data_IF_221168459140
#
_entry.id   IF_221168459140
#
_cell.length_a   1.000
_cell.length_b   1.000
_cell.length_c   1.000
_cell.angle_alpha   90.00
_cell.angle_beta   90.00
_cell.angle_gamma   90.00
#
_symmetry.space_group_name_H-M   'P 1'
#
loop_
_entity.id
_entity.type
_entity.pdbx_description
1 polymer ?
#
# COMPACT_ATOMS: atom_id res chain seq x y z
N UNK A 1 8.90 -15.42 -3.15
CA UNK A 1 9.56 -14.16 -3.17
C UNK A 1 11.14 -14.55 -3.92
N UNK A 2 11.35 -13.85 -5.43
CA UNK A 2 12.66 -13.97 -5.21
C UNK A 2 14.07 -13.29 -4.67
N UNK A 3 14.94 -13.72 -4.34
CA UNK A 3 15.96 -13.50 -3.56
C UNK A 3 16.93 -12.05 -4.00
N UNK A 4 16.56 -11.20 -5.36
CA UNK A 4 16.31 -10.27 -5.36
C UNK A 4 15.58 -8.88 -5.05
N UNK A 5 14.30 -9.30 -5.47
CA UNK A 5 13.36 -8.77 -4.89
C UNK A 5 13.47 -8.30 -3.00
N UNK A 6 13.77 -9.22 -2.60
CA UNK A 6 14.24 -8.99 -0.60
C UNK A 6 14.90 -8.39 -0.48
N UNK A 7 15.94 -8.58 -1.19
CA UNK A 7 17.24 -7.33 -1.52
C UNK A 7 16.82 -6.41 -1.64
N UNK A 8 16.19 -6.11 -2.54
CA UNK A 8 16.12 -5.02 -2.97
C UNK A 8 15.12 -3.78 -2.29
N UNK A 9 13.93 -4.39 -1.81
CA UNK A 9 12.97 -4.08 -0.42
C UNK A 9 13.94 -3.84 0.81
N UNK A 10 14.79 -4.42 0.73
CA UNK A 10 15.57 -4.31 1.99
C UNK A 10 17.05 -3.06 1.83
N UNK A 11 17.06 -2.92 0.75
CA UNK A 11 17.95 -2.11 0.24
C UNK A 11 17.45 -0.27 0.53
N UNK A 12 15.95 -0.45 -0.29
CA UNK A 12 15.49 0.48 0.06
C UNK A 12 14.92 1.35 1.17
N UNK A 13 14.68 0.31 2.46
CA UNK A 13 14.30 0.46 3.40
C UNK A 13 15.69 0.66 4.46
N UNK A 14 16.95 0.38 4.35
CA UNK A 14 18.32 0.56 4.71
C UNK A 14 18.45 2.11 4.16
N UNK A 15 18.65 2.19 3.25
CA UNK A 15 18.79 3.65 3.22
C UNK A 15 17.33 4.62 3.48
N UNK A 16 16.24 4.43 3.40
CA UNK A 16 15.33 5.17 4.05
C UNK A 16 15.70 5.58 5.38
N UNK A 17 15.50 4.39 6.14
CA UNK A 17 15.72 4.67 8.06
C UNK A 17 16.68 5.98 7.96
N UNK A 18 17.79 6.04 7.68
CA UNK A 18 18.66 7.87 8.21
C UNK A 18 18.18 8.71 8.05
N UNK A 19 17.33 8.64 6.78
CA UNK A 19 16.38 10.08 6.12
C UNK A 19 15.52 9.99 7.17
N UNK A 20 14.94 9.14 7.20
CA UNK A 20 13.39 9.64 8.09
C UNK A 20 13.93 9.81 9.42
N UNK A 21 14.94 9.37 9.79
CA UNK A 21 15.37 9.58 11.08
C UNK A 21 15.76 11.50 11.56
N UNK A 22 16.76 12.09 10.61
CA UNK A 22 17.31 12.88 10.18
C UNK A 22 15.57 14.38 9.98
N UNK A 23 15.18 13.75 9.79
CA UNK A 23 14.27 14.70 9.02
C UNK A 23 14.12 15.66 10.21
N UNK A 24 13.74 15.36 11.12
CA UNK A 24 13.09 16.37 12.07
C UNK A 24 14.24 17.48 12.94
N UNK A 25 15.46 16.54 12.60
CA UNK A 25 16.62 17.41 13.86
C UNK A 25 16.56 19.03 13.57
N UNK A 26 16.28 19.27 12.30
CA UNK A 26 16.59 20.56 11.81
C UNK A 26 15.57 21.47 12.19
N UNK A 27 14.47 21.14 12.76
CA UNK A 27 13.03 21.78 13.60
C UNK A 27 13.19 22.16 15.05
N UNK A 28 14.72 21.19 15.41
CA UNK A 28 14.82 21.15 17.25
C UNK A 28 16.10 22.30 16.83
N UNK A 29 17.18 21.91 15.80
CA UNK A 29 18.33 22.67 16.23
C UNK A 29 18.48 23.49 14.57
N UNK A 30 18.57 24.69 14.24
CA UNK A 30 18.81 25.37 13.35
C UNK A 30 19.78 25.50 12.81
N UNK A 31 20.40 25.05 11.59
CA UNK A 31 21.53 24.67 11.38
C UNK A 31 21.87 23.55 10.74
N UNK A 32 21.09 22.69 11.44
CA UNK A 32 21.55 20.58 11.03
C UNK A 32 21.06 20.48 9.88
N UNK A 33 21.77 19.88 8.84
CA UNK A 33 21.32 19.76 7.39
C UNK A 33 19.89 18.17 7.24
N UNK A 34 19.55 18.78 6.60
CA UNK A 34 18.07 17.70 6.33
C UNK A 34 18.69 16.63 4.96
N UNK A 35 19.26 15.44 5.35
CA UNK A 35 19.88 14.62 4.56
C UNK A 35 19.00 14.39 3.03
N UNK A 36 17.51 14.07 3.11
CA UNK A 36 16.43 13.97 2.17
C UNK A 36 16.40 14.83 1.48
N UNK A 37 16.75 16.49 1.86
CA UNK A 37 17.03 17.53 0.90
C UNK A 37 18.30 17.74 0.20
N UNK A 38 19.11 17.17 0.88
CA UNK A 38 20.60 17.31 0.40
C UNK A 38 20.93 16.17 -0.79
N UNK A 39 20.17 14.62 -0.78
CA UNK A 39 20.23 13.95 -1.65
C UNK A 39 19.08 14.51 -3.06
N UNK A 40 18.18 15.23 -2.70
CA UNK A 40 17.15 15.74 -3.50
C UNK A 40 17.58 16.31 -3.98
N UNK A 41 18.49 17.24 -3.58
CA UNK A 41 18.94 18.85 -4.47
C UNK A 41 20.63 18.43 -5.02
N UNK A 42 21.09 17.69 -4.90
CA UNK A 42 21.82 16.65 -5.82
C UNK A 42 21.44 16.36 -7.03
N UNK A 43 20.29 15.55 -7.06
CA UNK A 43 19.57 14.91 -7.86
C UNK A 43 18.95 15.77 -8.84
N UNK A 44 18.22 16.78 -8.19
CA UNK A 44 17.06 17.50 -9.15
C UNK A 44 17.62 18.96 -8.92
N UNK A 45 18.26 19.67 -8.33
CA UNK A 45 18.36 21.06 -8.24
C UNK A 45 17.73 21.03 -6.35
N UNK A 46 18.30 22.28 -6.06
CA UNK A 46 18.26 23.02 -4.84
C UNK A 46 16.33 23.47 -5.03
N UNK A 47 15.90 24.27 -6.23
CA UNK A 47 15.00 24.94 -6.24
C UNK A 47 13.75 23.72 -6.24
N UNK A 48 13.99 22.67 -7.02
CA UNK A 48 13.24 21.97 -6.67
C UNK A 48 12.93 21.22 -5.19
N UNK A 49 14.26 21.11 -4.89
CA UNK A 49 14.33 20.08 -3.16
C UNK A 49 13.56 21.09 -2.45
N UNK A 50 13.93 22.51 -2.02
CA UNK A 50 13.20 23.31 -1.39
C UNK A 50 12.97 24.65 -1.89
N UNK A 51 12.56 25.36 -2.68
CA UNK A 51 11.82 26.16 -3.78
C UNK A 51 10.57 26.04 -3.27
N UNK A 52 9.72 27.00 -4.40
CA UNK A 52 8.65 27.18 -4.20
C UNK A 52 7.78 25.82 -4.90
N UNK A 53 6.75 25.49 -3.97
CA UNK A 53 6.28 24.02 -4.28
C UNK A 53 6.61 23.18 -3.37
N UNK A 54 8.06 23.04 -2.69
CA UNK A 54 8.22 21.76 -1.91
C UNK A 54 8.04 21.56 -0.38
N UNK A 55 7.93 20.45 -0.08
CA UNK A 55 7.40 20.62 1.21
C UNK A 55 8.47 21.35 2.22
N UNK A 56 9.07 22.14 2.17
CA UNK A 56 9.80 23.16 3.00
C UNK A 56 9.31 23.89 2.71
N UNK A 57 8.58 24.60 2.32
CA UNK A 57 8.49 25.64 1.56
C UNK A 57 6.93 25.99 1.61
N UNK A 58 5.65 24.90 1.77
CA UNK A 58 4.53 24.51 2.30
C UNK A 58 4.09 24.21 3.70
N UNK A 59 5.20 23.64 3.98
CA UNK A 59 4.94 22.63 5.55
C UNK A 59 5.67 23.41 6.70
N UNK A 60 6.57 23.71 6.25
CA UNK A 60 7.90 24.55 7.64
C UNK A 60 7.05 24.62 8.55
N UNK A 61 5.88 25.59 8.54
CA UNK A 61 5.38 26.40 10.08
C UNK A 61 4.51 25.27 10.89
N UNK A 62 3.86 24.46 10.01
CA UNK A 62 3.28 23.76 10.14
C UNK A 62 3.94 22.18 11.10
N UNK A 63 4.89 22.19 10.47
CA UNK A 63 6.33 20.94 10.75
C UNK A 63 6.92 21.39 12.36
N UNK A 64 6.94 22.46 12.52
CA UNK A 64 7.60 23.14 13.31
C UNK A 64 6.82 23.66 14.32
N UNK A 65 5.71 24.00 14.44
CA UNK A 65 4.43 23.76 15.53
C UNK A 65 4.06 22.85 16.10
N UNK A 66 4.36 21.41 14.91
CA UNK A 66 3.87 20.19 15.79
C UNK A 66 5.07 19.10 15.53
N UNK A 67 6.59 19.89 15.78
CA UNK A 67 7.68 19.00 15.73
C UNK A 67 7.95 17.84 16.67
N UNK A 68 7.31 17.87 17.72
CA UNK A 68 7.34 16.72 18.66
C UNK A 68 6.90 15.55 18.27
N UNK A 69 5.99 15.97 17.86
CA UNK A 69 4.47 14.90 17.01
C UNK A 69 5.15 14.34 16.08
N UNK A 70 5.60 14.87 14.99
CA UNK A 70 6.35 14.93 13.99
C UNK A 70 7.77 13.65 14.34
N UNK A 71 8.17 14.37 14.90
CA UNK A 71 9.94 13.37 15.18
C UNK A 71 9.33 11.83 15.92
N UNK A 72 8.23 11.94 16.99
CA UNK A 72 7.96 10.94 17.49
C UNK A 72 7.58 9.80 16.66
N UNK A 73 6.71 10.27 15.22
CA UNK A 73 6.00 9.55 13.93
C UNK A 73 7.17 9.30 13.65
N UNK A 74 8.08 10.12 12.76
CA UNK A 74 9.16 9.82 11.90
C UNK A 74 10.74 8.85 12.30
N UNK A 75 10.63 8.82 13.92
CA UNK A 75 11.40 8.19 14.21
C UNK A 75 11.00 6.41 14.58
N UNK A 76 9.54 6.21 15.23
CA UNK A 76 9.07 5.44 15.55
C UNK A 76 8.37 4.36 14.32
N UNK A 77 8.53 5.13 12.79
CA UNK A 77 8.19 4.71 11.96
C UNK A 77 9.78 4.06 11.11
N UNK A 78 10.27 4.99 11.77
CA UNK A 78 11.84 4.46 10.99
C UNK A 78 12.55 2.90 11.51
N UNK A 79 12.26 3.23 12.91
CA UNK A 79 12.81 2.00 13.88
C UNK A 79 11.33 0.90 13.25
N UNK A 80 10.31 1.22 13.44
CA UNK A 80 9.21 -0.17 13.07
C UNK A 80 9.75 -0.70 12.02
N UNK A 81 10.00 0.14 11.17
CA UNK A 81 10.16 -0.37 9.27
C UNK A 81 11.41 -1.19 9.78
N UNK A 82 12.69 -0.94 10.10
CA UNK A 82 13.84 -1.67 9.98
C UNK A 82 13.15 -3.13 10.90
N UNK A 83 12.53 -3.11 12.08
CA UNK A 83 11.83 -4.28 12.98
C UNK A 83 11.40 -5.37 11.82
N UNK A 84 10.51 -4.35 11.26
CA UNK A 84 9.52 -5.02 9.68
C UNK A 84 10.33 -6.06 8.62
N UNK A 85 11.96 -5.54 8.43
CA UNK A 85 12.44 -6.33 7.17
C UNK A 85 12.42 -7.91 8.23
N UNK A 86 12.78 -7.86 9.10
CA UNK A 86 13.47 -8.87 10.03
C UNK A 86 12.09 -9.72 10.30
N UNK A 87 10.98 -9.71 9.99
CA UNK A 87 9.55 -10.36 9.62
C UNK A 87 9.24 -11.36 9.04
N UNK A 88 10.06 -11.10 7.78
CA UNK A 88 10.07 -11.97 6.30
C UNK A 88 11.27 -13.48 6.78
N UNK A 89 11.97 -13.42 7.50
CA UNK A 89 12.96 -14.01 7.92
C UNK A 89 12.38 -15.43 8.61
N UNK A 90 12.15 -16.41 7.40
CA UNK A 90 11.72 -18.01 7.95
C UNK A 90 12.82 -18.61 8.54
N UNK A 91 14.00 -18.15 8.90
CA UNK A 91 15.23 -19.01 9.38
C UNK A 91 14.92 -18.12 10.95
N UNK A 92 14.15 -17.14 11.11
CA UNK A 92 14.50 -16.56 12.64
C UNK A 92 13.05 -17.57 13.14
N UNK A 93 11.90 -17.66 12.28
CA UNK A 93 10.62 -18.00 12.87
C UNK A 93 10.44 -19.48 13.14
N UNK A 94 11.50 -20.49 11.90
CA UNK A 94 11.76 -21.81 12.51
C UNK A 94 12.88 -21.89 13.86
N UNK A 95 13.87 -21.10 13.51
CA UNK A 95 14.91 -21.73 14.73
C UNK A 95 15.08 -20.99 15.76
N UNK A 96 14.54 -19.71 16.17
CA UNK A 96 14.38 -18.72 17.24
C UNK A 96 13.16 -18.17 17.45
N UNK A 97 11.65 -18.87 17.75
CA UNK A 97 10.52 -18.32 17.52
C UNK A 97 10.05 -17.04 18.56
N UNK A 98 11.28 -17.48 19.67
CA UNK A 98 10.96 -16.11 20.62
C UNK A 98 11.71 -14.98 20.48
N UNK A 99 12.75 -15.13 19.75
CA UNK A 99 12.92 -13.65 18.70
C UNK A 99 12.08 -13.43 17.95
N UNK A 100 11.72 -13.66 17.06
CA UNK A 100 10.20 -13.63 16.32
C UNK A 100 9.45 -12.67 16.64
N UNK A 101 8.98 -13.25 17.94
CA UNK A 101 7.88 -12.99 18.59
C UNK A 101 8.09 -11.75 19.40
N UNK A 102 9.19 -11.31 20.41
CA UNK A 102 9.52 -10.22 20.33
C UNK A 102 9.84 -8.89 19.71
N UNK A 103 10.31 -8.99 18.63
CA UNK A 103 10.54 -8.79 17.29
C UNK A 103 9.21 -7.96 17.25
N UNK A 104 8.79 -8.80 16.50
CA UNK A 104 6.99 -8.77 16.19
C UNK A 104 6.50 -7.57 17.16
N UNK A 105 6.74 -7.90 18.90
CA UNK A 105 5.62 -7.40 19.56
C UNK A 105 6.03 -5.95 19.50
N UNK A 106 7.40 -5.97 19.77
CA UNK A 106 8.17 -4.12 19.33
C UNK A 106 7.84 -3.06 17.78
N UNK A 107 7.96 -4.26 16.82
CA UNK A 107 7.24 -3.91 15.77
C UNK A 107 5.96 -3.08 15.77
N UNK A 108 5.24 -3.94 16.80
CA UNK A 108 3.15 -3.57 16.40
C UNK A 108 3.46 -2.39 17.23
N UNK A 109 3.85 -2.02 18.82
CA UNK A 109 4.00 -1.09 19.67
C UNK A 109 4.64 0.33 19.16
N UNK A 110 5.98 0.46 18.30
CA UNK A 110 6.42 1.53 17.69
C UNK A 110 5.56 1.78 16.15
N UNK A 111 5.05 0.80 15.31
CA UNK A 111 3.90 1.15 14.34
C UNK A 111 2.76 1.62 14.76
N UNK A 112 2.37 1.09 16.15
CA UNK A 112 1.21 1.75 16.36
C UNK A 112 1.29 3.31 16.88
N UNK A 113 1.68 3.58 17.92
CA UNK A 113 2.52 4.68 18.60
C UNK A 113 2.98 5.82 17.15
N UNK A 114 3.31 5.14 16.44
CA UNK A 114 3.86 6.11 14.98
C UNK A 114 2.79 6.56 14.43
N UNK A 115 1.90 5.61 14.07
CA UNK A 115 0.32 5.95 12.81
C UNK A 115 -0.65 6.43 13.62
N UNK A 116 -0.22 6.70 15.59
CA UNK A 116 -1.39 7.35 16.13
C UNK A 116 -0.90 8.69 16.26
N UNK A 117 0.31 8.67 16.39
CA UNK A 117 1.05 10.21 16.01
C UNK A 117 0.73 11.02 15.08
N UNK A 118 1.14 10.19 14.13
CA UNK A 118 0.38 10.88 12.29
C UNK A 118 -0.88 11.12 12.12
N UNK A 119 -1.73 10.49 13.33
CA UNK A 119 -3.28 10.75 13.03
C UNK A 119 -3.43 11.53 13.65
N UNK A 120 -3.23 12.35 14.92
CA UNK A 120 -3.02 13.48 15.54
C UNK A 120 -2.12 14.63 14.78
N UNK A 121 -1.10 14.51 14.02
CA UNK A 121 -0.83 15.50 13.27
C UNK A 121 -1.59 16.32 12.47
N UNK A 122 -2.38 14.75 11.43
CA UNK A 122 -2.89 14.76 10.52
C UNK A 122 -4.78 15.61 10.94
N UNK A 123 -4.96 15.48 12.53
CA UNK A 123 -6.06 16.00 13.12
C UNK A 123 -6.08 17.81 13.30
N UNK A 124 -4.67 17.73 13.85
CA UNK A 124 -4.56 19.45 14.02
C UNK A 124 -3.74 20.40 13.14
N UNK A 125 -3.39 19.27 12.23
CA UNK A 125 -2.68 20.61 10.66
C UNK A 125 -3.71 20.86 9.81
N UNK A 126 -3.92 21.88 9.29
CA UNK A 126 -4.41 22.15 8.27
C UNK A 126 -3.57 21.44 7.00
N UNK A 127 -4.61 21.10 5.65
CA UNK A 127 -3.96 20.39 4.44
C UNK A 127 -2.64 21.40 3.89
N UNK A 128 -1.87 20.93 3.09
CA UNK A 128 -0.63 21.74 2.89
C UNK A 128 -1.55 22.24 1.72
N UNK A 129 -0.78 23.94 1.71
CA UNK A 129 -1.61 25.31 0.56
C UNK A 129 -1.08 24.74 -0.78
N UNK A 130 -1.72 23.39 -1.46
CA UNK A 130 -1.18 23.29 -2.76
C UNK A 130 -2.85 22.47 -3.00
N UNK A 131 -2.92 22.55 -4.52
CA UNK A 131 -4.47 21.53 -4.78
C UNK A 131 -3.99 20.07 -5.22
N UNK A 132 -2.34 19.58 -4.28
CA UNK A 132 -2.53 18.15 -3.81
C UNK A 132 -3.15 17.46 -2.44
N UNK A 133 -2.94 18.72 -1.88
CA UNK A 133 -2.76 18.82 -0.25
C UNK A 133 -3.83 18.15 0.12
N UNK A 134 -5.42 18.78 0.25
CA UNK A 134 -6.05 17.92 1.49
C UNK A 134 -6.34 16.15 0.32
N UNK A 135 -6.34 15.93 -0.67
CA UNK A 135 -6.41 14.39 -1.14
C UNK A 135 -4.98 13.64 -0.60
N UNK A 136 -3.87 14.15 -0.36
CA UNK A 136 -2.87 13.68 0.25
C UNK A 136 -2.81 12.80 1.56
N UNK A 137 -3.50 14.50 2.38
CA UNK A 137 -4.02 14.36 3.56
C UNK A 137 -5.22 13.01 3.72
N UNK A 138 -5.96 12.95 3.13
CA UNK A 138 -7.11 11.83 3.09
C UNK A 138 -6.14 10.01 2.93
N UNK A 139 -5.30 10.42 1.66
CA UNK A 139 -4.64 9.28 1.85
C UNK A 139 -4.12 8.76 3.08
N UNK A 140 -3.15 9.66 3.44
CA UNK A 140 -2.27 9.79 4.86
C UNK A 140 -3.12 9.24 5.87
N UNK A 141 -4.30 9.84 6.20
CA UNK A 141 -5.08 9.03 7.01
C UNK A 141 -5.76 7.73 7.16
N UNK A 142 -5.54 7.39 5.50
CA UNK A 142 -6.05 6.16 5.32
C UNK A 142 -4.81 4.65 5.13
N UNK A 143 -3.86 5.46 5.12
CA UNK A 143 -2.74 5.08 5.11
C UNK A 143 -2.45 4.34 6.51
N UNK A 144 -2.82 5.44 7.69
CA UNK A 144 -2.42 5.32 9.21
C UNK A 144 -3.13 4.35 10.03
N UNK A 145 -5.04 4.20 9.58
CA UNK A 145 -5.95 3.70 9.20
C UNK A 145 -5.66 2.18 8.80
N UNK A 146 -5.15 1.83 7.76
CA UNK A 146 -5.20 0.67 6.92
C UNK A 146 -4.09 0.05 7.85
N UNK A 147 -2.83 0.54 8.39
CA UNK A 147 -1.94 -0.06 8.96
C UNK A 147 -2.06 -0.39 10.16
N UNK A 148 -2.44 0.71 10.91
CA UNK A 148 -3.03 -0.42 12.53
C UNK A 148 -3.82 -1.53 12.20
N UNK A 149 -5.03 -1.63 11.27
CA UNK A 149 -6.38 -2.26 11.38
C UNK A 149 -5.59 -3.03 10.85
N UNK A 150 -4.71 -3.78 9.38
CA UNK A 150 -3.83 -4.72 9.33
C UNK A 150 -3.09 -5.26 10.70
N UNK A 151 -2.49 -4.86 10.55
CA UNK A 151 -1.31 -5.47 11.89
C UNK A 151 -2.19 -5.57 13.08
N UNK A 152 -3.16 -4.98 13.71
CA UNK A 152 -3.85 -5.26 14.35
C UNK A 152 -5.24 -6.65 14.53
N UNK A 153 -5.68 -6.98 13.53
CA UNK A 153 -6.21 -7.87 12.61
C UNK A 153 -5.41 -9.31 12.45
N UNK A 154 -3.89 -8.94 12.20
CA UNK A 154 -3.38 -10.15 12.29
C UNK A 154 -2.73 -10.55 13.54
N UNK A 155 -2.30 -9.42 14.71
CA UNK A 155 -2.84 -10.18 15.73
C UNK A 155 -4.00 -11.10 16.33
N UNK A 156 -5.11 -10.29 16.20
CA UNK A 156 -5.97 -11.17 16.49
C UNK A 156 -6.46 -12.55 15.65
N UNK A 157 -5.90 -12.73 14.35
CA UNK A 157 -5.68 -13.61 13.40
C UNK A 157 -4.57 -14.90 14.69
N UNK A 158 -3.46 -14.54 14.85
CA UNK A 158 -2.45 -15.27 15.41
C UNK A 158 -2.97 -15.72 16.70
N UNK A 159 -4.05 -15.41 17.30
CA UNK A 159 -4.40 -15.38 18.91
C UNK A 159 -5.61 -16.48 18.38
N UNK A 160 -6.17 -16.52 17.86
CA UNK A 160 -7.01 -17.49 16.96
C UNK A 160 -6.46 -17.94 16.33
N UNK A 161 -5.39 -19.29 16.31
CA UNK A 161 -3.95 -19.73 15.60
C UNK A 161 -4.09 -20.09 14.25
N UNK A 162 -4.54 -18.84 13.51
CA UNK A 162 -5.22 -18.45 12.37
C UNK A 162 -3.53 -18.16 11.82
N UNK A 163 -2.69 -19.11 11.36
CA UNK A 163 -1.73 -18.10 10.59
C UNK A 163 -1.07 -17.45 9.05
N UNK A 164 -2.49 -18.25 8.48
CA UNK A 164 -2.61 -17.63 7.31
C UNK A 164 -2.89 -16.53 7.23
N UNK A 165 -4.04 -15.96 7.90
CA UNK A 165 -4.70 -14.80 8.21
C UNK A 165 -3.56 -13.52 8.47
N UNK A 166 -3.02 -14.77 9.62
CA UNK A 166 -1.98 -13.61 10.10
C UNK A 166 -1.01 -12.91 9.09
N UNK A 167 -0.32 -14.15 8.71
CA UNK A 167 0.74 -13.93 7.79
C UNK A 167 0.50 -12.83 6.47
N UNK A 168 -0.91 -12.74 6.33
CA UNK A 168 -1.73 -12.20 5.26
C UNK A 168 -1.68 -10.28 5.58
N UNK A 169 -1.96 -10.44 6.63
CA UNK A 169 -2.61 -9.26 7.01
C UNK A 169 -1.00 -8.53 7.71
N UNK A 170 -0.30 -9.09 8.18
CA UNK A 170 1.05 -8.19 8.87
C UNK A 170 1.84 -7.98 7.37
N UNK A 171 2.22 -9.07 6.32
CA UNK A 171 2.50 -8.73 5.04
C UNK A 171 1.94 -7.18 4.30
N UNK A 172 0.83 -6.99 4.32
CA UNK A 172 0.13 -6.36 3.71
C UNK A 172 0.09 -4.61 4.71
N UNK A 173 0.40 -4.58 6.08
CA UNK A 173 0.36 -3.76 6.65
C UNK A 173 1.96 -3.14 6.74
N UNK A 174 3.07 -4.18 6.52
CA UNK A 174 4.40 -3.80 5.84
C UNK A 174 4.38 -3.26 4.66
N UNK A 175 3.87 -3.97 4.18
CA UNK A 175 3.43 -3.25 2.38
C UNK A 175 3.03 -1.72 2.23
N UNK A 176 2.03 -1.62 3.35
CA UNK A 176 1.43 -0.03 3.47
C UNK A 176 2.92 0.81 4.25
N UNK A 177 3.17 0.36 5.31
CA UNK A 177 4.71 0.83 5.64
C UNK A 177 5.86 1.20 4.93
N UNK A 178 6.07 0.47 3.63
CA UNK A 178 7.00 0.75 2.40
C UNK A 178 6.70 1.73 1.31
N UNK A 179 5.07 2.44 1.83
CA UNK A 179 4.92 3.07 0.94
C UNK A 179 5.50 4.81 1.01
N UNK A 180 6.20 4.96 2.17
CA UNK A 180 6.77 6.33 2.82
C UNK A 180 8.18 6.10 2.24
N UNK A 181 8.91 5.16 2.37
CA UNK A 181 9.99 4.82 1.44
C UNK A 181 10.21 5.11 -0.35
N UNK A 182 9.18 4.23 -0.45
CA UNK A 182 8.78 3.91 -2.20
C UNK A 182 8.52 5.73 -2.60
N UNK A 183 7.78 6.53 -2.10
CA UNK A 183 7.09 7.31 -2.12
C UNK A 183 8.22 8.65 -2.38
N UNK A 184 9.30 8.46 -1.83
CA UNK A 184 10.68 8.73 -1.40
C UNK A 184 11.39 8.64 -2.83
N UNK A 185 11.26 6.87 -3.38
CA UNK A 185 11.85 6.46 -4.61
C UNK A 185 11.77 7.31 -5.95
N UNK A 186 10.33 7.22 -5.81
CA UNK A 186 8.95 7.75 -6.77
C UNK A 186 9.49 9.49 -6.90
N UNK A 187 9.12 9.82 -6.12
CA UNK A 187 9.06 11.78 -6.16
C UNK A 187 10.46 12.54 -6.50
N UNK A 188 11.64 11.32 -5.87
CA UNK A 188 12.85 12.33 -6.50
C UNK A 188 12.98 11.58 -7.76
N UNK A 189 13.04 10.28 -7.77
CA UNK A 189 13.61 9.88 -9.38
C UNK A 189 12.79 9.69 -10.37
N UNK A 190 11.68 10.22 -10.39
CA UNK A 190 10.36 10.42 -11.27
C UNK A 190 10.36 11.75 -11.94
N UNK A 191 11.40 13.04 -11.19
CA UNK A 191 11.90 14.16 -11.67
C UNK A 191 12.61 14.40 -12.87
N UNK A 192 14.00 13.28 -12.67
CA UNK A 192 14.33 13.75 -14.41
C UNK A 192 13.94 12.64 -15.36
N UNK A 193 12.95 12.09 -15.31
CA UNK A 193 12.39 10.75 -15.91
C UNK A 193 10.85 11.78 -16.81
N UNK A 194 10.14 12.45 -16.13
CA UNK A 194 8.91 12.56 -16.30
C UNK A 194 8.41 13.84 -15.72
N UNK A 195 9.30 15.49 -15.14
CA UNK A 195 9.21 16.49 -14.67
C UNK A 195 7.84 17.03 -14.52
N UNK A 196 7.62 17.15 -13.47
CA UNK A 196 6.21 17.55 -12.79
C UNK A 196 6.75 19.26 -12.69
N UNK A 197 5.41 19.89 -12.48
CA UNK A 197 5.78 21.41 -12.16
C UNK A 197 6.70 21.61 -10.88
N UNK A 198 6.36 21.22 -9.58
CA UNK A 198 6.95 21.07 -8.67
C UNK A 198 6.74 19.59 -7.77
N UNK A 199 7.55 19.59 -6.29
CA UNK A 199 8.01 18.57 -5.65
C UNK A 199 6.44 18.13 -4.71
N UNK A 200 5.32 18.68 -4.91
CA UNK A 200 4.02 18.30 -4.42
C UNK A 200 3.26 17.83 -5.36
N UNK A 201 3.45 18.31 -6.32
CA UNK A 201 2.66 17.39 -7.60
C UNK A 201 3.38 16.10 -8.05
N UNK A 202 4.52 15.86 -7.75
CA UNK A 202 5.42 14.57 -7.91
C UNK A 202 4.89 14.00 -6.88
N UNK A 203 4.86 13.98 -5.07
CA UNK A 203 4.56 13.67 -4.35
C UNK A 203 3.05 13.14 -4.73
N UNK A 204 2.18 13.78 -5.24
CA UNK A 204 0.35 13.35 -5.86
C UNK A 204 0.47 12.33 -6.88
N UNK A 205 1.54 12.38 -7.80
CA UNK A 205 1.82 11.35 -8.48
C UNK A 205 1.98 9.92 -7.84
N UNK A 206 3.37 10.05 -7.22
CA UNK A 206 3.84 8.86 -6.43
C UNK A 206 2.40 8.11 -5.86
N UNK A 207 2.09 9.28 -5.21
CA UNK A 207 0.81 9.02 -3.99
C UNK A 207 -0.50 8.21 -4.71
N UNK A 208 -0.62 8.49 -6.32
CA UNK A 208 -1.72 8.02 -7.02
C UNK A 208 -1.17 6.33 -6.92
N UNK A 209 0.02 6.50 -7.75
CA UNK A 209 0.56 5.16 -8.20
C UNK A 209 0.60 4.13 -7.15
N UNK A 210 1.06 4.39 -6.05
CA UNK A 210 0.66 3.70 -4.62
C UNK A 210 -0.42 3.24 -4.20
N UNK A 211 -1.19 3.90 -4.50
CA UNK A 211 -2.42 3.59 -4.09
C UNK A 211 -3.32 2.21 -4.71
N UNK A 212 -2.67 1.91 -5.88
CA UNK A 212 -2.38 0.75 -6.39
C UNK A 212 -1.75 -0.38 -6.24
N UNK A 213 -0.23 0.50 -6.37
CA UNK A 213 0.87 -0.49 -6.20
C UNK A 213 1.37 -1.04 -4.68
N UNK A 214 0.92 -0.49 -3.54
CA UNK A 214 1.39 -1.06 -2.33
C UNK A 214 0.33 -2.22 -2.13
N UNK A 215 -1.09 -1.92 -1.74
CA UNK A 215 -1.85 -2.86 -2.20
C UNK A 215 -1.92 -4.40 -2.68
N UNK A 216 -1.43 -3.79 -4.18
CA UNK A 216 -1.04 -4.88 -5.11
C UNK A 216 0.20 -5.38 -5.29
N UNK A 217 1.08 -5.09 -4.06
CA UNK A 217 2.43 -5.71 -4.19
C UNK A 217 2.27 -6.65 -2.60
N UNK A 218 1.42 -6.57 -1.85
CA UNK A 218 0.75 -7.43 -0.29
C UNK A 218 0.16 -8.67 -1.44
N UNK A 219 -1.08 -8.01 -1.97
CA UNK A 219 -1.23 -9.24 -2.80
C UNK A 219 -1.01 -10.30 -3.55
N UNK A 220 0.34 -9.89 -4.04
CA UNK A 220 1.36 -10.50 -5.06
C UNK A 220 2.05 -11.58 -4.41
N UNK A 221 2.47 -11.05 -3.00
CA UNK A 221 3.47 -11.49 -2.12
C UNK A 221 2.50 -12.40 -1.73
N UNK A 222 1.09 -12.68 -1.44
CA UNK A 222 0.57 -13.61 -0.65
C UNK A 222 0.56 -14.86 -1.82
N UNK A 223 -0.16 -14.19 -3.15
CA UNK A 223 -0.27 -15.13 -4.39
C UNK A 223 0.64 -15.95 -4.15
N UNK A 224 1.73 -15.17 -4.32
CA UNK A 224 3.18 -16.50 -4.84
C UNK A 224 3.65 -16.72 -3.86
N UNK A 225 3.48 -16.57 -2.62
CA UNK A 225 4.00 -17.28 -1.10
C UNK A 225 3.06 -18.68 -0.83
N UNK A 226 1.85 -18.94 -0.79
CA UNK A 226 0.44 -19.81 -1.00
C UNK A 226 0.40 -20.50 -2.24
N UNK A 227 0.00 -21.56 -1.89
CA UNK A 227 -0.28 -22.46 -3.15
C UNK A 227 -2.02 -22.52 -2.41
N UNK A 228 -2.78 -22.98 -3.32
CA UNK A 228 -4.26 -23.19 -3.11
C UNK A 228 -4.19 -24.67 -3.08
N UNK A 229 -5.32 -24.94 -1.74
CA UNK A 229 -5.77 -25.95 -1.72
C UNK A 229 -6.56 -26.68 -2.77
N UNK A 230 -6.46 -27.96 -3.13
CA UNK A 230 -7.20 -28.41 -3.98
C UNK A 230 -8.92 -28.76 -3.38
N UNK A 231 -9.78 -28.10 -3.85
CA UNK A 231 -11.34 -28.06 -2.84
C UNK A 231 -11.88 -28.61 -3.76
N UNK A 232 -12.54 -29.43 -3.68
CA UNK A 232 -13.62 -30.67 -3.81
C UNK A 232 -14.89 -29.69 -4.43
N UNK A 233 -15.44 -30.05 -5.96
CA UNK A 233 -16.33 -28.90 -6.25
C UNK A 233 -16.37 -27.58 -6.55
N UNK A 234 -15.43 -27.22 -6.55
CA UNK A 234 -15.22 -25.75 -7.07
C UNK A 234 -14.30 -25.96 -8.83
N UNK A 235 -15.57 -25.47 -9.42
CA UNK A 235 -15.43 -25.26 -10.59
C UNK A 235 -15.05 -24.27 -11.93
N UNK A 236 -14.64 -23.96 -12.76
CA UNK A 236 -14.05 -23.04 -13.34
C UNK A 236 -15.69 -22.18 -14.05
N UNK A 237 -15.16 -20.85 -14.34
CA UNK A 237 -16.69 -19.99 -14.62
C UNK A 237 -16.07 -19.97 -16.14
N UNK A 238 -17.40 -19.70 -16.73
CA UNK A 238 -17.31 -19.26 -18.45
C UNK A 238 -16.24 -17.86 -18.27
N UNK A 239 -16.11 -17.88 -19.85
CA UNK A 239 -15.10 -16.90 -20.12
C UNK A 239 -15.57 -15.38 -20.40
N UNK A 240 -16.81 -15.34 -20.31
CA UNK A 240 -17.62 -14.17 -20.62
C UNK A 240 -17.58 -13.11 -18.66
N UNK A 241 -16.98 -14.20 -18.24
CA UNK A 241 -16.87 -13.57 -16.59
C UNK A 241 -15.78 -12.70 -16.92
N UNK A 242 -14.74 -13.23 -17.31
CA UNK A 242 -13.65 -11.82 -17.25
C UNK A 242 -13.64 -10.93 -18.44
N UNK A 243 -14.50 -11.11 -19.38
CA UNK A 243 -15.15 -10.30 -20.55
C UNK A 243 -15.48 -9.01 -19.41
N UNK A 244 -16.57 -9.59 -18.83
CA UNK A 244 -17.67 -8.41 -17.77
C UNK A 244 -16.36 -7.74 -17.06
N UNK A 245 -15.40 -8.48 -16.33
CA UNK A 245 -14.27 -7.57 -15.62
C UNK A 245 -13.49 -6.27 -16.75
N UNK A 246 -13.14 -6.95 -17.66
CA UNK A 246 -12.31 -6.08 -18.86
C UNK A 246 -13.19 -5.02 -19.02
N UNK A 247 -14.53 -5.22 -19.46
CA UNK A 247 -15.09 -4.23 -19.27
C UNK A 247 -15.44 -2.84 -18.44
N UNK A 248 -15.84 -3.34 -17.42
CA UNK A 248 -15.86 -2.87 -16.23
C UNK A 248 -14.59 -1.59 -15.79
N UNK A 249 -13.01 -2.49 -15.78
CA UNK A 249 -11.92 -1.74 -16.48
C UNK A 249 -11.96 -0.75 -17.05
N UNK A 250 -12.13 -0.39 -18.64
CA UNK A 250 -12.38 -0.23 -19.72
C UNK A 250 -13.43 1.24 -19.43
N UNK A 251 -14.82 0.87 -18.61
CA UNK A 251 -15.44 2.21 -18.09
C UNK A 251 -15.27 2.82 -17.37
N UNK A 252 -14.52 2.57 -16.56
CA UNK A 252 -13.97 2.76 -15.49
C UNK A 252 -13.25 3.96 -15.50
N UNK A 253 -12.07 3.05 -16.52
CA UNK A 253 -10.92 4.21 -16.75
C UNK A 253 -11.00 4.99 -17.83
N UNK A 254 -12.37 4.89 -18.72
CA UNK A 254 -12.75 5.89 -19.89
C UNK A 254 -13.40 7.42 -18.75
N UNK A 255 -14.02 6.80 -17.29
CA UNK A 255 -14.96 8.07 -16.39
C UNK A 255 -13.69 8.15 -15.44
N UNK A 256 -13.38 7.71 -15.26
CA UNK A 256 -12.38 8.46 -14.69
C UNK A 256 -11.13 9.38 -15.05
N UNK A 257 -11.13 9.44 -16.23
CA UNK A 257 -10.27 10.33 -17.52
C UNK A 257 -10.96 11.01 -17.85
N UNK A 258 -12.02 10.98 -17.73
CA UNK A 258 -13.36 12.26 -17.99
C UNK A 258 -13.32 13.24 -16.70
N UNK A 259 -13.28 12.57 -15.98
CA UNK A 259 -13.32 13.16 -14.32
C UNK A 259 -11.98 14.35 -14.25
N UNK A 260 -10.90 13.56 -14.79
CA UNK A 260 -9.16 14.14 -14.63
C UNK A 260 -9.02 15.39 -15.77
N UNK A 261 -10.19 15.26 -16.64
CA UNK A 261 -10.09 16.08 -18.09
C UNK A 261 -10.78 17.53 -17.43
N UNK A 262 -11.85 17.51 -16.89
CA UNK A 262 -12.34 18.38 -16.60
C UNK A 262 -11.77 19.10 -15.63
N UNK A 263 -10.97 18.94 -15.20
CA UNK A 263 -10.16 19.65 -13.65
C UNK A 263 -9.65 20.94 -14.61
N UNK A 264 -9.60 21.92 -13.89
CA UNK A 264 -8.99 23.25 -14.46
C UNK A 264 -7.41 22.92 -14.61
N UNK A 265 -7.06 23.60 -15.51
CA UNK A 265 -6.02 23.49 -16.54
C UNK A 265 -4.62 24.11 -15.56
N UNK A 266 -4.53 24.52 -14.42
CA UNK A 266 -3.19 24.52 -13.31
C UNK A 266 -3.18 23.48 -13.07
N UNK A 267 -4.05 22.22 -12.80
CA UNK A 267 -3.84 20.46 -12.72
C UNK A 267 -3.53 19.93 -14.15
N UNK A 268 -2.20 19.11 -13.67
CA UNK A 268 -1.98 17.99 -14.61
C UNK A 268 -2.65 16.81 -15.48
N UNK A 269 -3.28 17.03 -16.52
CA UNK A 269 -4.44 16.30 -16.62
C UNK A 269 -3.84 14.61 -16.94
N UNK A 270 -2.28 14.42 -17.11
CA UNK A 270 -1.39 12.95 -17.36
C UNK A 270 -1.93 12.55 -15.97
N UNK A 271 -2.07 13.45 -14.69
CA UNK A 271 -2.71 12.04 -13.53
C UNK A 271 -3.33 11.28 -13.53
N UNK A 272 -4.03 11.42 -14.79
CA UNK A 272 -5.20 10.00 -14.69
C UNK A 272 -4.20 8.72 -15.33
N UNK A 273 -3.52 9.20 -16.09
CA UNK A 273 -1.65 7.92 -16.50
C UNK A 273 -1.53 7.49 -15.28
N UNK A 274 -0.89 7.87 -14.20
CA UNK A 274 -0.63 7.75 -12.98
C UNK A 274 -1.37 6.66 -12.54
N UNK A 275 -2.81 6.87 -12.40
CA UNK A 275 -3.43 5.89 -11.51
C UNK A 275 -3.63 4.62 -12.89
N UNK A 276 -3.89 4.94 -14.16
CA UNK A 276 -4.82 3.81 -15.08
C UNK A 276 -3.02 3.24 -15.40
N UNK A 277 -2.27 3.46 -15.88
CA UNK A 277 -1.31 2.53 -15.82
C UNK A 277 -0.90 1.62 -15.38
N UNK A 278 -0.55 2.30 -13.86
CA UNK A 278 -0.09 0.89 -12.65
C UNK A 278 -1.66 -0.18 -12.43
N UNK A 279 -3.06 0.07 -12.83
CA UNK A 279 -4.44 -0.51 -12.54
C UNK A 279 -4.02 -1.38 -13.94
N UNK A 280 -3.34 -1.25 -14.86
CA UNK A 280 -3.64 -1.91 -16.29
C UNK A 280 -2.50 -2.88 -15.97
N UNK A 281 -1.30 -2.31 -15.85
CA UNK A 281 -0.19 -3.82 -15.08
C UNK A 281 -1.08 -4.47 -14.37
N UNK A 282 -1.12 -4.82 -13.11
CA UNK A 282 -1.79 -4.99 -11.99
C UNK A 282 -2.50 -6.10 -12.36
N UNK A 283 -3.57 -5.38 -13.50
CA UNK A 283 -5.02 -6.32 -14.04
C UNK A 283 -4.54 -7.37 -15.04
N UNK A 284 -3.31 -6.71 -15.73
CA UNK A 284 -2.63 -7.89 -16.87
C UNK A 284 -1.93 -8.93 -16.23
N UNK A 285 -1.33 -8.38 -15.12
CA UNK A 285 -0.75 -9.92 -14.39
C UNK A 285 -2.04 -10.81 -13.36
N UNK A 286 -2.80 -10.37 -13.15
CA UNK A 286 -3.71 -10.75 -12.62
C UNK A 286 -4.71 -12.12 -13.70
N UNK A 287 -4.50 -11.46 -14.93
CA UNK A 287 -5.32 -11.83 -16.18
C UNK A 287 -4.08 -13.21 -16.65
N UNK A 288 -2.45 -13.27 -16.65
CA UNK A 288 -1.71 -14.21 -16.76
C UNK A 288 -2.14 -15.27 -15.43
N UNK A 289 -2.36 -15.02 -14.35
CA UNK A 289 -2.65 -15.77 -13.45
C UNK A 289 -3.83 -16.66 -13.32
N UNK A 290 -5.24 -15.81 -14.02
CA UNK A 290 -6.16 -17.00 -14.45
C UNK A 290 -6.19 -17.84 -15.27
N UNK A 291 -5.34 -17.18 -16.58
CA UNK A 291 -4.53 -18.19 -17.62
C UNK A 291 -4.02 -18.68 -17.28
N UNK A 292 -2.52 -18.94 -16.47
CA UNK A 292 -2.02 -19.86 -16.13
C UNK A 292 -2.78 -20.93 -15.12
N UNK A 293 -3.56 -20.94 -14.44
CA UNK A 293 -4.79 -21.91 -13.26
C UNK A 293 -5.61 -22.48 -14.29
N UNK A 294 -5.91 -21.79 -15.31
CA UNK A 294 -6.57 -22.50 -16.09
C UNK A 294 -6.20 -23.52 -16.97
N UNK A 295 -5.19 -23.17 -17.34
CA UNK A 295 -3.78 -24.40 -18.33
C UNK A 295 -3.63 -25.21 -17.36
N UNK A 296 -3.79 -25.48 -16.44
CA UNK A 296 -2.99 -26.80 -15.31
C UNK A 296 -4.28 -26.97 -14.47
N UNK A 297 -5.69 -26.58 -15.08
CA UNK A 297 -6.81 -27.56 -14.37
C UNK A 297 -7.13 -26.95 -12.96
N UNK A 298 -6.16 -26.17 -12.61
CA UNK A 298 -6.44 -25.57 -10.90
C UNK A 298 -7.72 -24.35 -10.58
N UNK A 299 -8.96 -25.08 -10.39
CA UNK A 299 -9.85 -24.41 -10.48
C UNK A 299 -10.09 -23.26 -9.25
N UNK A 300 -9.65 -24.08 -8.13
CA UNK A 300 -9.33 -23.33 -6.38
C UNK A 300 -8.19 -22.02 -6.90
N UNK A 301 -7.27 -22.40 -7.55
CA UNK A 301 -6.34 -21.09 -7.83
C UNK A 301 -6.63 -20.26 -8.87
N UNK A 302 -7.13 -20.53 -9.97
CA UNK A 302 -8.13 -19.75 -10.72
C UNK A 302 -9.06 -18.69 -10.04
N UNK A 303 -10.21 -18.84 -8.91
CA UNK A 303 -10.91 -18.64 -8.09
C UNK A 303 -10.19 -17.32 -7.48
N UNK A 304 -9.32 -18.10 -6.71
CA UNK A 304 -7.99 -16.43 -6.35
C UNK A 304 -7.69 -15.76 -7.18
N UNK A 305 -7.51 -16.06 -8.29
CA UNK A 305 -6.71 -15.44 -9.63
C UNK A 305 -8.00 -14.35 -10.14
N UNK A 306 -9.35 -14.99 -10.05
CA UNK A 306 -10.68 -14.24 -10.35
C UNK A 306 -11.05 -13.29 -9.70
N UNK A 307 -11.04 -13.39 -8.42
CA UNK A 307 -11.35 -12.73 -7.41
C UNK A 307 -10.32 -11.42 -7.54
N UNK A 308 -9.22 -11.49 -7.64
CA UNK A 308 -7.85 -10.18 -7.64
C UNK A 308 -7.89 -9.74 -8.97
N UNK A 309 -8.34 -10.16 -10.13
CA UNK A 309 -8.97 -9.49 -11.33
C UNK A 309 -10.02 -8.58 -11.02
N UNK A 310 -10.97 -8.93 -10.52
CA UNK A 310 -12.04 -8.34 -10.05
C UNK A 310 -11.70 -7.22 -8.97
N UNK A 311 -10.88 -7.33 -8.31
CA UNK A 311 -10.02 -6.27 -7.36
C UNK A 311 -9.93 -5.27 -8.50
N UNK A 312 -8.82 -5.54 -8.92
CA UNK A 312 -7.96 -4.66 -9.88
C UNK A 312 -8.62 -3.81 -11.30
N UNK A 313 -9.70 -4.81 -11.46
CA UNK A 313 -10.73 -4.40 -12.50
C UNK A 313 -11.87 -3.22 -12.11
N UNK A 314 -12.53 -3.45 -10.61
CA UNK A 314 -12.81 -2.04 -10.25
C UNK A 314 -12.18 -0.98 -9.63
N UNK A 315 -10.71 -0.52 -9.97
CA UNK A 315 -9.70 0.12 -9.18
C UNK A 315 -10.47 1.44 -9.86
N UNK A 316 -10.89 1.77 -11.12
CA UNK A 316 -10.57 2.62 -11.97
C UNK A 316 -11.60 3.63 -11.67
N UNK A 317 -12.84 2.31 -11.57
CA UNK A 317 -14.69 2.56 -11.04
C UNK A 317 -14.62 3.12 -9.73
N UNK A 318 -13.58 2.16 -8.82
CA UNK A 318 -13.88 3.20 -7.72
C UNK A 318 -12.95 4.66 -7.71
N UNK A 319 -11.94 4.34 -8.11
CA UNK A 319 -11.60 6.07 -8.01
C UNK A 319 -12.23 7.35 -8.33
N UNK A 320 -13.62 6.78 -9.21
CA UNK A 320 -14.80 7.89 -9.90
C UNK A 320 -15.44 7.86 -8.70
N UNK A 321 -15.94 6.47 -8.13
CA UNK A 321 -17.07 6.53 -6.94
C UNK A 321 -16.32 7.20 -5.73
N UNK A 322 -14.97 6.82 -5.51
CA UNK A 322 -14.87 7.63 -4.09
C UNK A 322 -15.03 9.34 -4.29
N UNK A 323 -14.50 9.57 -5.42
CA UNK A 323 -14.64 10.94 -5.60
C UNK A 323 -15.84 11.38 -5.30
N UNK A 324 -17.19 10.93 -5.32
CA UNK A 324 -18.66 11.34 -4.80
C UNK A 324 -18.80 11.19 -3.62
N UNK A 325 -18.05 10.52 -2.81
CA UNK A 325 -18.30 10.44 -1.18
C UNK A 325 -17.27 11.16 -0.39
N UNK A 326 -16.36 12.45 -0.76
CA UNK A 326 -15.44 12.97 -0.09
C UNK A 326 -16.51 13.79 0.45
N UNK A 327 -15.51 14.78 1.53
CA UNK A 327 -16.03 15.44 2.29
C UNK A 327 -16.90 16.92 1.83
N UNK A 328 -17.49 17.46 2.17
CA UNK A 328 -18.35 18.18 1.30
C UNK A 328 -17.86 19.69 1.54
N UNK A 329 -16.59 20.09 1.77
CA UNK A 329 -15.59 21.07 2.43
C UNK A 329 -14.70 20.91 0.90
N UNK A 330 -14.30 19.68 0.26
CA UNK A 330 -13.80 19.17 -1.19
C UNK A 330 -13.96 19.88 -1.76
N UNK A 331 -13.14 20.80 -2.96
CA UNK A 331 -13.26 20.81 -4.05
C UNK A 331 -13.46 19.74 -4.91
N UNK A 332 -14.34 20.09 -6.39
CA UNK A 332 -13.83 18.96 -7.59
C UNK A 332 -12.76 18.24 -7.54
N UNK A 333 -11.57 18.93 -7.26
CA UNK A 333 -9.92 18.83 -7.93
C UNK A 333 -9.98 17.99 -6.79
N UNK A 334 -9.97 18.23 -5.55
CA UNK A 334 -9.57 17.39 -4.01
C UNK A 334 -10.46 16.17 -4.19
N UNK A 335 -11.82 16.23 -4.75
CA UNK A 335 -12.44 14.68 -4.81
C UNK A 335 -11.99 14.03 -5.97
N UNK A 336 -11.35 14.43 -7.18
CA UNK A 336 -10.91 13.75 -7.86
C UNK A 336 -9.44 12.86 -7.47
N UNK A 337 -8.89 13.79 -7.49
CA UNK A 337 -7.48 13.19 -6.56
C UNK A 337 -7.44 12.53 -5.62
N UNK A 338 -8.12 12.93 -4.75
CA UNK A 338 -8.45 11.76 -3.51
C UNK A 338 -9.01 10.71 -4.01
N UNK A 339 -9.70 10.60 -5.07
CA UNK A 339 -10.27 9.47 -5.51
C UNK A 339 -9.46 8.30 -6.30
N UNK A 340 -8.14 8.86 -6.70
CA UNK A 340 -7.56 8.48 -7.83
C UNK A 340 -6.41 7.57 -6.57
N UNK A 341 -6.01 8.43 -5.45
CA UNK A 341 -5.48 8.20 -4.56
C UNK A 341 -5.81 6.78 -3.11
N UNK A 342 -6.81 7.04 -3.04
CA UNK A 342 -8.09 6.12 -2.59
C UNK A 342 -8.66 5.12 -2.52
N UNK A 343 -9.71 5.81 -3.54
CA UNK A 343 -10.59 4.68 -4.50
C UNK A 343 -10.19 3.20 -5.01
N UNK A 344 -8.89 3.15 -5.05
CA UNK A 344 -8.42 2.20 -5.33
C UNK A 344 -8.08 0.47 -4.64
N UNK A 345 -7.79 1.66 -3.56
CA UNK A 345 -7.37 0.72 -2.13
C UNK A 345 -8.57 -0.29 -2.09
N UNK A 346 -10.09 0.16 -2.07
CA UNK A 346 -10.76 -0.51 -1.56
C UNK A 346 -11.18 -2.04 -2.00
N UNK A 347 -11.23 -2.08 -3.31
CA UNK A 347 -11.84 -3.12 -4.08
C UNK A 347 -10.91 -3.99 -3.87
N UNK A 348 -9.28 -3.63 -3.90
CA UNK A 348 -7.92 -4.42 -3.72
C UNK A 348 -8.02 -4.89 -2.56
N UNK A 349 -8.84 -4.23 -1.70
CA UNK A 349 -8.25 -4.76 -0.06
C UNK A 349 -9.32 -5.78 -0.23
N UNK A 350 -11.07 -5.80 -0.31
CA UNK A 350 -11.50 -6.90 -0.15
C UNK A 350 -11.20 -7.91 -1.02
N UNK A 351 -11.07 -8.12 -2.69
CA UNK A 351 -10.49 -8.93 -2.98
C UNK A 351 -9.69 -9.83 -2.09
N UNK A 352 -8.56 -9.24 -1.68
CA UNK A 352 -7.49 -9.47 -0.77
C UNK A 352 -7.83 -10.44 0.24
N UNK A 353 -8.97 -9.59 1.28
CA UNK A 353 -9.42 -10.38 2.26
C UNK A 353 -10.24 -11.64 1.91
N UNK A 354 -10.67 -11.90 0.69
CA UNK A 354 -11.91 -12.79 0.29
C UNK A 354 -11.14 -14.03 -0.10
N UNK A 355 -9.76 -13.80 -0.99
CA UNK A 355 -8.80 -14.79 -0.91
C UNK A 355 -8.38 -15.51 0.30
N UNK A 356 -7.77 -14.58 1.37
CA UNK A 356 -7.19 -14.78 2.57
C UNK A 356 -7.82 -15.69 3.49
N UNK A 357 -9.64 -15.25 3.46
CA UNK A 357 -10.19 -16.29 4.09
C UNK A 357 -10.73 -17.40 3.78
N UNK A 358 -10.62 -17.62 2.40
CA UNK A 358 -10.77 -18.61 1.33
C UNK A 358 -9.24 -19.73 2.12
N UNK A 359 -8.67 -19.18 1.99
CA UNK A 359 -7.61 -20.05 2.13
C UNK A 359 -7.15 -20.36 3.61
N UNK A 360 -7.68 -19.72 4.55
CA UNK A 360 -7.44 -19.74 5.64
C UNK A 360 -8.61 -20.63 6.60
N UNK A 361 -9.41 -20.68 5.73
CA UNK A 361 -10.87 -21.65 6.20
C UNK A 361 -10.41 -23.31 5.40
N UNK A 362 -10.00 -23.54 4.07
CA UNK A 362 -9.27 -24.41 3.19
C UNK A 362 -8.53 -25.06 4.13
N UNK A 363 -7.46 -24.51 5.15
CA UNK A 363 -6.37 -24.97 5.81
C UNK A 363 -6.76 -25.58 6.68
N UNK A 364 -8.06 -25.23 7.72
CA UNK A 364 -8.85 -25.15 8.58
C UNK A 364 -9.03 -27.06 8.44
N UNK A 365 -10.04 -27.31 7.43
CA UNK A 365 -10.55 -28.21 6.52
C UNK A 365 -9.81 -28.86 6.71
N UNK A 366 -8.63 -29.10 5.73
CA UNK A 366 -7.98 -30.13 5.98
C UNK A 366 -7.06 -30.47 7.20
N UNK A 367 -6.85 -29.49 8.23
CA UNK A 367 -6.40 -29.69 9.82
C UNK A 367 -7.72 -30.98 10.32
N UNK A 368 -8.73 -30.82 9.91
CA UNK A 368 -9.82 -30.95 10.70
C UNK A 368 -10.08 -32.29 10.22
N UNK A 369 -10.19 -32.76 8.81
CA UNK A 369 -10.36 -34.01 8.37
C UNK A 369 -8.67 -34.86 8.59
N UNK A 370 -7.70 -34.57 9.17
CA UNK A 370 -6.70 -35.25 9.63
C UNK A 370 -6.67 -35.66 10.96
N UNK A 371 -7.48 -35.06 12.08
CA UNK A 371 -7.50 -34.93 13.68
C UNK A 371 -8.69 -35.49 13.70
N UNK A 372 -9.54 -35.95 12.46
CA UNK A 372 -10.71 -37.22 12.52
C UNK A 372 -9.59 -38.71 12.53
N UNK A 373 -10.01 -39.28 13.99
CA UNK A 373 -9.42 -40.68 14.21
C UNK A 373 -10.45 -41.77 13.31
N UNK A 374 -9.38 -42.12 12.00
CA UNK A 374 -9.51 -42.98 10.62
C UNK A 374 -10.24 -44.26 11.13
N UNK A 375 -11.44 -44.21 11.28
CA UNK A 375 -12.54 -45.31 11.99
C UNK A 375 -12.60 -46.06 10.86
N UNK A 376 -12.06 -46.25 9.97
CA UNK A 376 -12.21 -47.35 8.84
C UNK A 376 -10.28 -48.02 8.50
N UNK A 377 -9.95 -47.48 9.76
CA UNK A 377 -8.06 -48.52 10.15
C UNK A 377 -8.65 -49.18 11.31
N UNK A 378 -10.20 -48.90 12.00
CA UNK A 378 -9.88 -50.01 13.40
C UNK A 378 -11.19 -51.17 12.90
N UNK A 379 -11.73 -51.03 11.65
CA UNK A 379 -12.74 -51.96 11.27
C UNK A 379 -12.12 -53.23 10.29
#
# INVERSE_FOLDING_TARGET
MSRRFFVLTVAIAAFYVPLALNYTWPLFAPGLSRWQDSVNAVINGRTYAVGDGSVESVRHGAYAEHRVVLMVHTTLAGLALALGLFQFSSRLRTRRPAVHRWIGRSYLALMSVSMLTALVFLYFTPPAQHFIGPAFETQLRALAIGTLGSGWYAVYAIRRRDVITHQAWMTYGIALMMTAPLLRVIWIGIQPLIPQHDLLTNIGVGSIILGVAAPGSAVFAFMLTKQATPEAGVRSVPAWTYGAAFALAVVGSLAYTALVLRLPTPIPHSLALFHLVPAWITLAISVRGVFRARTTGDAARERQWRWILWGFAAAPTAASLYAQIVPPAFTTADAVLAGGMDGPVIPITVAFALVVHAAARSQRRTDDDLDEPNVLAAA
#
